data_IF_818204428339
#
_entry.id   IF_818204428339
#
_cell.length_a   1.000
_cell.length_b   1.000
_cell.length_c   1.000
_cell.angle_alpha   90.00
_cell.angle_beta   90.00
_cell.angle_gamma   90.00
#
_symmetry.space_group_name_H-M   'P 1'
#
loop_
_entity.id
_entity.type
_entity.pdbx_description
1 polymer ?
#
# COMPACT_ATOMS: atom_id res chain seq x y z
N UNK A 1 -30.42 -20.16 -9.84
CA UNK A 1 -29.61 -20.06 -8.54
C UNK A 1 -28.11 -20.21 -8.71
N UNK A 2 -27.53 -19.56 -8.60
CA UNK A 2 -25.82 -19.55 -8.79
C UNK A 2 -25.10 -19.99 -7.34
N UNK A 3 -24.77 -21.08 -7.44
CA UNK A 3 -23.82 -21.64 -6.65
C UNK A 3 -22.36 -20.50 -6.43
N UNK A 4 -22.41 -19.61 -5.44
CA UNK A 4 -21.08 -18.90 -5.29
C UNK A 4 -20.07 -20.04 -4.75
N UNK A 5 -19.10 -20.36 -5.79
CA UNK A 5 -18.45 -21.37 -4.82
C UNK A 5 -17.41 -20.41 -4.28
N UNK A 6 -17.37 -21.13 -2.65
CA UNK A 6 -16.57 -20.19 -1.49
C UNK A 6 -14.98 -20.33 -2.07
N UNK A 7 -14.05 -19.75 -2.02
CA UNK A 7 -12.96 -19.93 -2.10
C UNK A 7 -12.03 -21.13 -1.01
N UNK A 8 -11.66 -22.23 -1.12
CA UNK A 8 -11.34 -23.29 -0.39
C UNK A 8 -9.71 -22.87 0.33
N UNK A 9 -9.64 -22.77 1.10
CA UNK A 9 -8.10 -22.69 1.86
C UNK A 9 -7.23 -23.76 1.11
N UNK A 10 -6.53 -23.35 0.44
CA UNK A 10 -5.33 -24.48 -0.21
C UNK A 10 -3.84 -24.60 0.67
N UNK A 11 -4.13 -23.89 2.30
CA UNK A 11 -3.24 -24.31 3.34
C UNK A 11 -3.75 -25.67 4.43
N UNK A 12 -4.66 -26.00 3.82
CA UNK A 12 -5.45 -27.45 4.47
C UNK A 12 -5.25 -28.19 3.85
N UNK A 13 -4.30 -29.67 4.25
CA UNK A 13 -3.94 -30.67 3.36
C UNK A 13 -5.39 -31.42 2.59
N UNK A 14 -5.48 -31.96 1.61
CA UNK A 14 -6.48 -32.31 0.90
C UNK A 14 -7.44 -33.56 1.64
N UNK A 15 -6.00 -34.24 2.09
CA UNK A 15 -6.61 -35.31 3.04
C UNK A 15 -7.53 -35.54 4.56
N UNK A 16 -7.30 -34.22 5.08
CA UNK A 16 -7.79 -34.10 6.27
C UNK A 16 -9.73 -33.39 5.83
N UNK A 17 -9.13 -32.74 4.66
CA UNK A 17 -10.41 -32.28 4.54
C UNK A 17 -11.35 -33.44 4.30
N UNK A 18 -11.34 -34.18 3.20
CA UNK A 18 -11.82 -35.95 2.98
C UNK A 18 -12.37 -36.36 4.08
N UNK A 19 -11.58 -36.44 5.21
CA UNK A 19 -11.87 -37.16 6.62
C UNK A 19 -13.26 -36.44 7.58
N UNK A 20 -12.96 -35.01 7.34
CA UNK A 20 -13.64 -33.89 8.40
C UNK A 20 -15.39 -33.84 7.63
N UNK A 21 -16.28 -33.59 8.75
CA UNK A 21 -17.44 -33.41 9.10
C UNK A 21 -17.86 -32.25 7.90
N UNK A 22 -18.88 -31.71 7.59
CA UNK A 22 -19.45 -30.56 6.76
C UNK A 22 -19.19 -29.72 8.42
N UNK A 23 -19.75 -29.70 9.30
CA UNK A 23 -19.68 -28.67 10.39
C UNK A 23 -17.70 -28.38 10.64
N UNK A 24 -17.04 -29.61 10.36
CA UNK A 24 -15.47 -29.04 10.72
C UNK A 24 -15.22 -28.20 9.79
N UNK A 25 -15.62 -28.71 8.57
CA UNK A 25 -15.25 -28.05 7.53
C UNK A 25 -15.63 -26.67 7.19
N UNK A 26 -16.83 -26.16 7.83
CA UNK A 26 -16.88 -25.02 7.88
C UNK A 26 -16.42 -24.27 9.28
N UNK A 27 -16.31 -24.76 10.00
CA UNK A 27 -15.47 -23.98 11.63
C UNK A 27 -14.11 -24.06 10.68
N UNK A 28 -13.43 -24.49 10.63
CA UNK A 28 -12.02 -24.18 9.63
C UNK A 28 -12.25 -23.21 8.83
N UNK A 29 -13.00 -23.21 8.00
CA UNK A 29 -13.24 -21.79 6.90
C UNK A 29 -13.57 -20.62 7.49
N UNK A 30 -14.68 -20.58 8.53
CA UNK A 30 -14.79 -19.29 9.19
C UNK A 30 -13.75 -18.66 10.02
N UNK A 31 -12.68 -19.85 10.97
CA UNK A 31 -11.81 -19.56 11.45
C UNK A 31 -10.10 -19.07 10.36
N UNK A 32 -10.44 -19.33 9.15
CA UNK A 32 -10.03 -19.13 8.41
C UNK A 32 -9.82 -17.33 7.64
N UNK A 33 -11.45 -17.30 7.59
CA UNK A 33 -11.85 -15.93 7.36
C UNK A 33 -11.50 -14.76 8.05
N UNK A 34 -11.76 -15.40 8.98
CA UNK A 34 -11.56 -15.11 10.57
C UNK A 34 -9.70 -13.97 11.29
N UNK A 35 -9.18 -15.31 10.91
CA UNK A 35 -7.55 -14.81 10.74
C UNK A 35 -7.25 -13.64 9.29
N UNK A 36 -7.92 -13.88 8.27
CA UNK A 36 -8.01 -12.78 7.43
C UNK A 36 -8.52 -12.13 7.50
N UNK A 37 -9.53 -11.52 8.36
CA UNK A 37 -9.99 -9.88 8.46
C UNK A 37 -9.23 -9.46 9.41
N UNK A 38 -8.51 -10.28 10.54
CA UNK A 38 -7.60 -9.63 11.63
C UNK A 38 -6.60 -9.21 11.01
N UNK A 39 -5.85 -9.82 9.99
CA UNK A 39 -4.65 -9.62 9.19
C UNK A 39 -4.76 -8.30 8.00
N UNK A 40 -6.18 -8.22 7.97
CA UNK A 40 -6.45 -7.15 6.54
C UNK A 40 -6.83 -5.81 7.54
N UNK A 41 -7.02 -6.27 9.22
CA UNK A 41 -7.13 -4.63 9.62
C UNK A 41 -5.59 -4.55 10.23
N UNK A 42 -4.96 -5.04 11.00
CA UNK A 42 -3.49 -5.02 10.98
C UNK A 42 -3.04 -4.20 9.72
N UNK A 43 -3.28 -4.97 8.59
CA UNK A 43 -2.20 -4.07 7.34
C UNK A 43 -2.95 -2.80 7.20
N UNK A 44 -4.43 -2.54 7.39
CA UNK A 44 -5.12 -0.83 7.19
C UNK A 44 -4.44 -0.40 8.58
N UNK A 45 -3.82 -0.48 9.31
CA UNK A 45 -3.61 0.05 10.58
C UNK A 45 -2.74 0.53 10.57
N UNK A 46 -1.35 -0.31 9.94
CA UNK A 46 0.02 -0.46 10.17
C UNK A 46 0.11 0.66 9.00
N UNK A 47 -0.60 0.45 7.74
CA UNK A 47 -0.23 1.28 6.62
C UNK A 47 -0.81 2.94 7.17
N UNK A 48 -1.96 2.75 7.33
CA UNK A 48 -2.96 3.87 7.63
C UNK A 48 -1.77 4.98 8.71
N UNK A 49 -1.37 4.69 9.54
CA UNK A 49 -0.73 5.27 10.83
C UNK A 49 0.49 5.55 10.19
N UNK A 50 0.92 5.06 9.11
CA UNK A 50 2.29 5.45 8.84
C UNK A 50 2.17 6.85 8.03
N UNK A 51 1.17 7.52 7.60
CA UNK A 51 0.92 8.69 6.92
C UNK A 51 1.76 9.55 8.05
N UNK A 52 1.20 9.94 9.62
CA UNK A 52 1.96 10.52 10.18
C UNK A 52 3.12 10.24 10.71
N UNK A 53 3.30 9.07 11.00
CA UNK A 53 4.88 8.49 11.38
C UNK A 53 5.77 8.85 10.19
N UNK A 54 5.89 8.93 9.57
CA UNK A 54 6.66 9.92 8.27
C UNK A 54 6.61 11.00 8.08
N UNK A 55 5.50 11.86 8.44
CA UNK A 55 5.24 13.40 8.44
C UNK A 55 6.76 13.51 9.59
N UNK A 56 6.59 13.06 11.34
CA UNK A 56 7.36 13.07 12.11
C UNK A 56 8.28 12.79 12.03
N UNK A 57 8.70 11.32 10.89
CA UNK A 57 10.32 10.90 10.56
C UNK A 57 10.92 12.22 9.82
N UNK A 58 10.46 12.80 8.96
CA UNK A 58 10.67 13.60 8.44
C UNK A 58 11.23 15.41 8.79
N UNK A 59 10.89 15.42 9.93
CA UNK A 59 11.67 16.04 11.10
C UNK A 59 12.92 15.66 11.15
N UNK A 60 13.26 14.37 11.36
CA UNK A 60 14.79 14.39 11.74
C UNK A 60 15.36 13.38 10.35
N UNK A 61 15.16 13.14 9.60
CA UNK A 61 15.22 11.92 8.67
C UNK A 61 14.73 12.57 7.39
N UNK A 62 15.93 12.62 6.58
CA UNK A 62 15.72 12.99 4.89
C UNK A 62 14.67 12.47 4.05
N UNK A 63 13.88 12.81 3.12
CA UNK A 63 12.70 11.90 2.77
C UNK A 63 13.10 10.64 2.40
N UNK A 64 14.00 10.33 1.22
CA UNK A 64 14.76 9.00 1.13
C UNK A 64 15.28 8.34 1.95
N UNK A 65 15.79 8.57 2.87
CA UNK A 65 16.54 8.10 3.75
C UNK A 65 15.53 7.16 4.51
N UNK A 66 14.28 8.31 4.72
CA UNK A 66 13.46 7.85 5.56
C UNK A 66 12.48 6.87 5.53
N UNK A 67 12.70 6.23 4.07
CA UNK A 67 11.74 5.80 3.26
C UNK A 67 12.35 4.38 2.75
N UNK A 68 13.33 4.66 2.40
CA UNK A 68 14.13 3.44 1.96
C UNK A 68 14.75 2.71 3.11
N UNK A 69 15.85 3.05 4.38
CA UNK A 69 15.94 2.23 5.33
C UNK A 69 15.52 1.87 5.90
N UNK A 70 14.07 1.85 6.20
CA UNK A 70 13.02 1.10 7.29
C UNK A 70 12.61 0.04 6.32
N UNK A 71 12.61 0.69 4.82
CA UNK A 71 11.93 -0.48 3.56
C UNK A 71 12.67 -1.61 3.48
N UNK A 72 14.26 -1.42 4.03
CA UNK A 72 15.45 -2.81 3.79
C UNK A 72 15.64 -3.29 5.14
N UNK A 73 15.87 -2.89 6.25
CA UNK A 73 15.67 -3.44 7.57
C UNK A 73 14.09 -4.15 7.20
N UNK A 74 13.11 -4.07 6.85
CA UNK A 74 11.69 -4.65 6.63
C UNK A 74 11.70 -5.56 5.89
N UNK A 75 12.39 -5.27 5.02
CA UNK A 75 12.74 -6.56 3.64
C UNK A 75 13.89 -7.70 4.43
N UNK A 76 14.73 -7.46 5.07
CA UNK A 76 15.37 -8.38 5.95
C UNK A 76 14.44 -9.44 6.59
N UNK A 77 13.42 -8.46 7.81
CA UNK A 77 12.96 -9.00 8.71
C UNK A 77 11.84 -10.01 8.07
N UNK A 78 11.00 -9.70 7.18
CA UNK A 78 10.37 -10.28 6.33
C UNK A 78 10.79 -11.49 5.66
N UNK A 79 12.32 -11.79 4.79
CA UNK A 79 12.95 -12.56 4.44
C UNK A 79 13.52 -13.40 5.62
N UNK A 80 13.74 -12.77 6.86
CA UNK A 80 14.21 -14.03 8.11
C UNK A 80 12.64 -14.55 8.14
N UNK A 81 11.68 -14.33 8.30
CA UNK A 81 10.17 -14.67 8.38
C UNK A 81 9.74 -16.04 7.46
N UNK A 82 10.21 -15.49 6.23
CA UNK A 82 9.92 -16.23 5.18
C UNK A 82 10.69 -17.70 4.93
N UNK A 83 12.02 -17.58 5.61
CA UNK A 83 12.91 -18.48 5.50
C UNK A 83 12.81 -19.43 6.84
N UNK A 84 12.03 -18.99 7.85
CA UNK A 84 11.69 -19.37 8.92
C UNK A 84 10.17 -20.10 8.43
N UNK A 85 9.48 -19.63 7.50
CA UNK A 85 8.47 -20.77 7.07
C UNK A 85 9.15 -21.88 6.21
N UNK A 86 10.24 -22.12 5.74
CA UNK A 86 10.85 -22.65 4.61
C UNK A 86 10.33 -22.23 3.28
N UNK A 87 10.10 -21.02 3.52
CA UNK A 87 9.76 -20.37 1.15
C UNK A 87 11.14 -19.81 0.94
N UNK A 88 11.22 -20.45 -0.14
CA UNK A 88 12.27 -20.07 -1.07
C UNK A 88 12.37 -18.61 -1.52
N UNK A 89 13.79 -18.07 -1.31
CA UNK A 89 13.84 -16.76 -1.64
C UNK A 89 15.15 -16.32 -3.02
N UNK A 90 14.48 -18.04 -3.75
CA UNK A 90 15.39 -18.23 -5.01
C UNK A 90 14.80 -17.97 -6.05
N UNK A 91 14.90 -16.93 -7.08
CA UNK A 91 14.46 -16.07 -7.71
C UNK A 91 15.26 -16.76 -9.11
N UNK A 92 14.38 -17.46 -10.23
CA UNK A 92 14.85 -17.51 -11.66
C UNK A 92 15.70 -16.40 -12.39
N UNK A 93 16.66 -16.76 -12.97
CA UNK A 93 17.54 -15.77 -13.87
C UNK A 93 16.48 -14.73 -14.35
N UNK A 94 15.51 -15.58 -15.36
CA UNK A 94 14.41 -15.58 -16.39
C UNK A 94 13.28 -14.21 -15.68
N UNK A 95 13.56 -14.57 -14.50
CA UNK A 95 12.42 -13.48 -14.09
C UNK A 95 12.82 -11.92 -13.55
N UNK A 96 14.33 -12.08 -13.13
CA UNK A 96 14.52 -10.50 -12.69
C UNK A 96 14.41 -9.37 -13.37
N UNK A 97 14.50 -9.48 -14.87
CA UNK A 97 13.77 -7.98 -15.73
C UNK A 97 12.85 -7.69 -15.17
N UNK A 98 11.56 -8.55 -14.85
CA UNK A 98 10.79 -8.16 -14.96
C UNK A 98 10.63 -8.16 -13.12
N UNK A 99 10.77 -8.88 -12.36
CA UNK A 99 11.00 -8.23 -10.83
C UNK A 99 11.66 -6.61 -10.43
N UNK A 100 12.14 -6.47 -11.13
CA UNK A 100 13.04 -5.13 -11.23
C UNK A 100 12.16 -3.82 -11.67
N UNK A 101 11.61 -4.21 -13.11
CA UNK A 101 10.60 -3.42 -13.39
C UNK A 101 9.55 -3.27 -12.52
N UNK A 102 8.54 -4.32 -12.39
CA UNK A 102 7.90 -4.30 -11.45
C UNK A 102 7.60 -3.44 -9.95
N UNK A 103 9.25 -4.00 -9.13
CA UNK A 103 9.63 -3.43 -8.01
C UNK A 103 10.21 -1.87 -8.50
N UNK A 104 10.55 -1.27 -9.24
CA UNK A 104 10.44 -0.11 -9.64
C UNK A 104 9.42 1.37 -9.81
N UNK A 105 8.85 0.96 -10.29
CA UNK A 105 7.22 1.33 -10.86
C UNK A 105 6.64 1.26 -9.38
N UNK A 106 6.60 0.45 -9.31
CA UNK A 106 5.30 -0.24 -7.51
C UNK A 106 5.72 0.36 -6.30
N UNK A 107 7.50 0.16 -5.96
CA UNK A 107 7.93 0.08 -4.60
C UNK A 107 8.66 0.96 -4.76
N UNK A 108 9.54 1.88 -6.01
CA UNK A 108 10.81 3.02 -5.83
C UNK A 108 9.99 3.81 -5.84
N UNK A 109 8.72 3.89 -6.55
CA UNK A 109 8.05 5.03 -7.36
C UNK A 109 7.60 5.74 -6.37
N UNK A 110 6.69 4.73 -5.86
CA UNK A 110 5.86 4.95 -4.86
C UNK A 110 6.56 5.44 -3.14
N UNK A 111 7.62 5.27 -2.85
CA UNK A 111 8.28 5.63 -1.61
C UNK A 111 9.28 6.52 -1.63
N UNK A 112 9.81 6.55 -3.39
CA UNK A 112 10.77 7.89 -3.17
C UNK A 112 9.98 9.19 -3.68
N UNK A 113 8.66 8.80 -4.77
CA UNK A 113 7.61 10.28 -4.72
C UNK A 113 7.01 11.02 -3.40
N UNK A 114 6.29 9.70 -2.87
CA UNK A 114 5.45 10.07 -1.62
C UNK A 114 6.15 10.46 -0.53
N UNK A 115 8.06 9.83 -0.23
CA UNK A 115 8.49 10.54 0.73
C UNK A 115 9.01 12.07 0.37
N UNK A 116 9.17 12.35 -0.56
CA UNK A 116 9.42 13.57 -1.60
C UNK A 116 7.84 14.86 -1.34
N UNK A 117 6.92 13.82 -1.68
CA UNK A 117 5.54 14.24 -1.63
C UNK A 117 5.23 15.25 -0.02
N UNK A 118 5.78 14.30 0.98
CA UNK A 118 5.60 14.89 2.47
C UNK A 118 6.48 15.74 2.94
N UNK A 119 7.15 16.48 2.27
CA UNK A 119 7.87 17.43 2.31
C UNK A 119 6.66 19.01 2.18
N UNK A 120 5.69 18.87 0.89
CA UNK A 120 5.12 19.94 0.44
C UNK A 120 3.69 19.94 1.44
N UNK A 121 3.44 18.64 1.41
CA UNK A 121 2.18 18.35 1.75
C UNK A 121 1.30 17.97 2.96
N UNK A 122 0.50 18.22 3.70
CA UNK A 122 0.06 17.21 4.95
C UNK A 122 0.15 16.01 5.05
N UNK A 123 0.09 15.21 5.78
CA UNK A 123 -0.02 13.37 5.61
C UNK A 123 -1.69 13.31 5.17
N UNK A 124 -2.43 13.49 5.67
CA UNK A 124 -3.60 13.39 5.33
C UNK A 124 -4.12 14.02 3.85
N UNK A 125 -3.51 15.08 3.17
CA UNK A 125 -3.63 15.50 2.51
C UNK A 125 -2.88 14.32 1.65
N UNK A 126 -1.86 14.03 1.22
CA UNK A 126 -1.40 12.91 0.31
C UNK A 126 -1.44 11.75 0.62
N UNK A 127 -1.95 11.46 1.73
CA UNK A 127 -3.29 9.94 1.76
C UNK A 127 -4.06 9.88 1.12
N UNK A 128 -4.55 11.10 0.57
CA UNK A 128 -6.22 10.98 -0.34
C UNK A 128 -5.69 11.16 -1.55
N UNK A 129 -4.54 11.85 -1.96
CA UNK A 129 -4.05 11.94 -3.02
C UNK A 129 -3.43 10.57 -3.68
N UNK A 130 -2.37 10.10 -2.73
CA UNK A 130 -2.37 8.57 -2.56
C UNK A 130 -3.03 7.37 -3.41
N UNK A 131 -4.68 7.64 -2.50
CA UNK A 131 -5.79 6.97 -2.62
C UNK A 131 -6.61 7.07 -3.88
N UNK A 132 -6.29 7.51 -4.74
CA UNK A 132 -6.34 8.03 -6.65
C UNK A 132 -5.69 6.39 -7.17
N UNK A 133 -4.67 6.04 -6.47
CA UNK A 133 -4.18 4.24 -7.41
C UNK A 133 -5.01 4.10 -7.97
N UNK A 134 -6.59 3.76 -7.48
CA UNK A 134 -7.26 2.12 -8.44
C UNK A 134 -7.80 3.25 -9.27
N UNK A 135 -7.79 4.52 -9.45
CA UNK A 135 -8.45 5.27 -10.66
C UNK A 135 -7.51 5.19 -11.85
N UNK A 136 -6.10 5.49 -11.34
CA UNK A 136 -5.26 4.90 -12.76
C UNK A 136 -4.73 3.51 -12.96
N UNK A 137 -5.11 2.42 -12.01
CA UNK A 137 -4.83 1.20 -12.64
C UNK A 137 -6.12 1.13 -13.52
N UNK A 138 -7.52 1.61 -13.29
CA UNK A 138 -8.16 1.10 -14.06
C UNK A 138 -8.08 1.76 -15.79
N UNK A 139 -7.55 3.24 -15.62
CA UNK A 139 -7.30 3.65 -16.85
C UNK A 139 -6.49 2.48 -17.43
N UNK A 140 -5.08 2.46 -17.08
CA UNK A 140 -4.15 1.30 -17.51
C UNK A 140 -4.86 0.03 -18.60
N UNK A 141 -5.75 -0.87 -16.99
CA UNK A 141 -5.97 -1.45 -17.24
C UNK A 141 -7.05 -1.91 -18.71
N UNK A 142 -7.39 -0.75 -19.97
CA UNK A 142 -7.90 -1.31 -20.91
C UNK A 142 -6.84 -1.19 -21.64
N UNK A 143 -6.07 -0.35 -21.82
CA UNK A 143 -5.29 -0.08 -22.69
C UNK A 143 -4.28 -1.74 -22.50
N UNK A 144 -3.66 -1.90 -21.70
CA UNK A 144 -3.11 -2.90 -21.11
C UNK A 144 -3.45 -4.23 -21.35
N UNK A 145 -4.60 -4.74 -20.39
CA UNK A 145 -4.67 -5.66 -20.42
C UNK A 145 -6.41 -6.21 -21.37
N UNK A 146 -6.84 -5.49 -21.88
CA UNK A 146 -8.25 -5.44 -22.98
C UNK A 146 -9.70 -5.16 -21.95
N UNK A 147 -9.19 -4.78 -20.64
CA UNK A 147 -10.57 -4.81 -19.86
C UNK A 147 -11.51 -3.63 -19.95
N UNK A 148 -12.62 -3.89 -20.39
CA UNK A 148 -13.46 -2.78 -20.68
C UNK A 148 -14.10 -2.08 -19.35
N UNK A 149 -13.92 -0.33 -19.87
CA UNK A 149 -14.32 0.73 -19.26
C UNK A 149 -15.93 0.41 -18.83
N UNK A 150 -16.49 0.03 -17.65
CA UNK A 150 -17.67 0.17 -17.31
C UNK A 150 -18.29 1.61 -16.87
N UNK A 151 -19.09 2.18 -17.31
CA UNK A 151 -19.89 3.18 -16.75
C UNK A 151 -19.49 3.42 -15.23
N UNK A 152 -19.57 2.19 -14.42
CA UNK A 152 -19.48 2.36 -12.71
C UNK A 152 -17.82 2.77 -12.69
N UNK A 153 -17.00 2.31 -13.75
CA UNK A 153 -15.45 2.55 -13.63
C UNK A 153 -15.35 4.01 -13.59
N UNK A 154 -16.46 4.40 -14.66
CA UNK A 154 -15.94 6.23 -15.26
C UNK A 154 -16.11 6.95 -13.98
N UNK A 155 -17.71 6.58 -13.19
CA UNK A 155 -18.10 7.48 -11.93
C UNK A 155 -16.94 7.22 -10.98
N UNK A 156 -16.83 6.22 -10.82
CA UNK A 156 -15.48 6.23 -9.12
C UNK A 156 -14.64 6.87 -10.11
N UNK A 157 -13.63 6.64 -11.18
CA UNK A 157 -12.38 7.50 -11.63
C UNK A 157 -13.80 9.12 -11.48
N UNK A 158 -14.49 10.12 -11.65
CA UNK A 158 -14.90 11.07 -11.74
C UNK A 158 -14.98 11.41 -9.97
N UNK A 159 -15.55 10.76 -9.24
CA UNK A 159 -15.54 11.01 -7.71
C UNK A 159 -14.34 11.18 -6.96
N UNK A 160 -13.38 10.49 -7.28
CA UNK A 160 -11.95 10.60 -6.59
C UNK A 160 -10.99 11.85 -7.37
N UNK A 161 -11.37 12.03 -8.67
CA UNK A 161 -10.92 13.31 -9.01
C UNK A 161 -11.69 14.63 -8.28
N UNK A 162 -12.98 14.34 -7.96
CA UNK A 162 -13.53 15.34 -7.62
C UNK A 162 -13.27 15.39 -6.40
N UNK A 163 -13.11 14.43 -5.68
CA UNK A 163 -12.29 14.43 -4.56
C UNK A 163 -11.18 15.26 -4.20
N UNK A 164 -9.75 15.06 -4.98
CA UNK A 164 -8.69 15.83 -5.13
C UNK A 164 -8.86 17.37 -5.59
N UNK A 165 -9.95 17.54 -5.74
CA UNK A 165 -10.21 19.08 -6.40
C UNK A 165 -10.89 19.59 -5.25
N UNK A 166 -11.81 19.01 -4.32
CA UNK A 166 -12.21 19.56 -3.58
C UNK A 166 -11.29 19.91 -2.09
N UNK A 167 -10.33 18.95 -2.54
CA UNK A 167 -8.99 18.96 -1.33
C UNK A 167 -8.06 19.87 -1.74
N UNK A 168 -8.09 20.72 -2.76
CA UNK A 168 -7.47 21.32 -3.22
C UNK A 168 -8.24 22.96 -3.42
N UNK A 169 -9.23 22.97 -3.49
CA UNK A 169 -10.25 24.22 -3.23
C UNK A 169 -10.63 25.18 -2.34
N UNK A 170 -10.16 24.35 -1.15
CA UNK A 170 -10.54 24.86 0.34
C UNK A 170 -9.19 25.59 0.67
N UNK A 171 -8.07 26.21 -0.23
CA UNK A 171 -6.77 27.15 0.35
C UNK A 171 -7.04 28.45 -0.72
N UNK A 172 -6.07 29.00 -0.18
CA UNK A 172 -6.13 30.25 -0.84
C UNK A 172 -4.94 29.90 -2.16
N UNK A 173 -4.69 30.77 -3.10
CA UNK A 173 -4.02 30.54 -4.39
C UNK A 173 -2.74 30.33 -4.05
N UNK A 174 -2.41 31.36 -3.16
CA UNK A 174 -0.84 31.50 -2.62
C UNK A 174 -0.58 29.81 -2.26
N UNK A 175 -1.31 29.22 -1.12
CA UNK A 175 -0.89 27.85 -0.23
C UNK A 175 -1.26 26.74 -1.64
N UNK A 176 -1.91 27.11 -2.48
CA UNK A 176 -2.02 26.13 -3.84
C UNK A 176 -0.35 26.26 -4.36
N UNK A 177 0.18 27.32 -4.76
CA UNK A 177 1.39 26.92 -5.51
C UNK A 177 2.17 26.45 -4.62
N UNK A 178 2.46 26.39 -3.29
CA UNK A 178 3.40 26.17 -2.85
C UNK A 178 3.49 24.32 -2.43
N UNK A 179 2.25 24.16 -2.45
CA UNK A 179 1.40 22.43 -2.43
C UNK A 179 1.71 21.87 -3.87
N UNK A 180 1.84 22.45 -5.05
CA UNK A 180 1.85 22.17 -5.75
C UNK A 180 2.79 21.28 -6.50
N UNK A 181 4.10 21.42 -6.06
CA UNK A 181 5.37 20.15 -6.52
C UNK A 181 4.88 18.87 -5.46
N UNK A 182 4.19 19.33 -4.58
CA UNK A 182 3.63 17.98 -3.63
C UNK A 182 2.87 16.98 -4.21
N UNK A 183 1.93 17.74 -4.69
CA UNK A 183 0.58 17.04 -5.09
C UNK A 183 0.99 16.62 -6.70
N UNK A 184 1.87 17.12 -7.83
CA UNK A 184 2.57 16.37 -8.92
C UNK A 184 3.36 15.26 -8.61
N UNK A 185 4.00 15.27 -7.73
CA UNK A 185 4.84 14.13 -6.77
C UNK A 185 4.01 12.64 -6.63
N UNK A 186 2.74 13.21 -5.51
CA UNK A 186 2.25 11.81 -5.11
C UNK A 186 1.14 11.73 -6.33
N UNK A 187 1.27 11.92 -6.99
CA UNK A 187 -0.04 11.71 -8.13
C UNK A 187 0.99 10.87 -9.40
N UNK A 188 2.06 11.32 -9.48
CA UNK A 188 3.41 10.48 -10.20
C UNK A 188 3.59 8.98 -9.46
N UNK A 189 3.43 9.27 -7.80
CA UNK A 189 3.86 7.89 -7.24
C UNK A 189 2.33 7.34 -7.35
N UNK A 190 1.35 7.80 -7.66
CA UNK A 190 0.18 7.24 -7.51
C UNK A 190 -0.02 6.22 -8.70
N UNK A 191 0.17 7.23 -10.22
CA UNK A 191 0.55 6.79 -11.42
C UNK A 191 1.65 5.42 -11.74
N UNK A 192 2.81 5.61 -11.28
CA UNK A 192 4.14 4.64 -10.91
C UNK A 192 3.14 3.22 -10.96
N UNK A 193 2.61 3.51 -9.04
CA UNK A 193 2.29 2.15 -8.44
C UNK A 193 1.39 1.44 -9.47
N UNK A 194 0.24 2.30 -9.76
CA UNK A 194 -1.18 2.30 -10.63
C UNK A 194 -0.54 1.32 -12.03
N UNK A 195 0.20 1.64 -13.03
CA UNK A 195 1.35 1.04 -13.83
C UNK A 195 1.51 -0.55 -13.22
N UNK A 196 2.46 -0.55 -12.35
CA UNK A 196 3.09 -1.88 -11.81
C UNK A 196 2.31 -2.56 -11.55
N UNK A 197 1.04 -2.15 -11.05
CA UNK A 197 0.28 -3.11 -10.34
C UNK A 197 -0.60 -3.79 -11.50
N UNK A 198 -0.46 -2.79 -12.29
CA UNK A 198 -1.38 -3.36 -14.08
C UNK A 198 -0.30 -4.45 -14.92
N UNK A 199 0.65 -4.15 -14.68
CA UNK A 199 1.91 -4.41 -15.33
C UNK A 199 2.12 -5.88 -14.68
N UNK A 200 2.03 -6.37 -13.43
CA UNK A 200 2.34 -7.46 -12.44
C UNK A 200 1.20 -8.22 -13.03
N UNK A 201 -0.38 -7.66 -13.37
CA UNK A 201 -1.03 -8.76 -13.89
C UNK A 201 -0.68 -9.60 -15.23
N UNK A 202 -0.03 -8.68 -16.66
CA UNK A 202 -0.08 -8.80 -17.56
C UNK A 202 1.45 -9.90 -17.62
N UNK A 203 2.45 -9.71 -16.55
CA UNK A 203 3.32 -10.30 -16.74
C UNK A 203 4.18 -10.78 -15.17
N UNK A 204 3.27 -11.96 -14.83
CA UNK A 204 3.14 -12.29 -13.62
C UNK A 204 4.37 -12.67 -12.92
N UNK A 205 5.12 -12.57 -12.35
CA UNK A 205 6.57 -13.17 -11.65
C UNK A 205 6.34 -14.76 -11.28
N UNK A 206 5.27 -15.27 -10.88
CA UNK A 206 5.18 -16.73 -10.04
C UNK A 206 5.65 -17.26 -9.33
N UNK A 207 6.10 -16.18 -8.69
CA UNK A 207 6.95 -16.25 -7.20
C UNK A 207 6.19 -16.92 -5.78
N UNK A 208 6.08 -17.42 -5.07
CA UNK A 208 5.80 -17.38 -3.97
C UNK A 208 5.17 -15.24 -3.35
N UNK A 209 4.51 -15.04 -2.70
CA UNK A 209 3.64 -14.06 -2.21
C UNK A 209 5.01 -13.37 -1.34
N UNK A 210 5.62 -13.84 -0.85
CA UNK A 210 6.56 -13.91 0.32
C UNK A 210 8.25 -13.24 -0.29
N UNK A 211 8.65 -14.23 -1.01
CA UNK A 211 9.06 -13.85 -1.94
C UNK A 211 9.09 -12.95 -2.72
N UNK A 212 8.41 -12.74 -3.42
CA UNK A 212 8.10 -11.46 -4.37
C UNK A 212 8.06 -10.15 -3.55
N UNK A 213 7.44 -10.29 -1.96
CA UNK A 213 7.56 -8.82 -1.65
C UNK A 213 9.32 -8.77 -1.22
N UNK A 214 9.70 -9.59 -0.35
CA UNK A 214 10.86 -9.17 -0.06
C UNK A 214 12.30 -8.83 -0.89
N UNK A 215 12.12 -9.88 -2.58
CA UNK A 215 12.75 -8.84 -3.53
C UNK A 215 11.75 -7.66 -3.85
N UNK A 216 11.09 -7.20 -4.31
CA UNK A 216 10.42 -5.76 -4.30
C UNK A 216 10.46 -4.79 -3.46
N UNK A 217 11.02 -5.06 -2.15
CA UNK A 217 11.07 -4.46 -1.10
C UNK A 217 12.78 -3.81 -1.51
N UNK A 218 13.45 -4.58 -1.11
CA UNK A 218 14.91 -4.94 -2.11
C UNK A 218 15.21 -3.90 -2.79
N UNK A 219 15.12 -4.51 -3.93
CA UNK A 219 14.97 -3.82 -5.38
C UNK A 219 14.15 -1.99 -5.07
N UNK A 220 12.99 -2.00 -4.72
CA UNK A 220 12.45 -0.60 -4.54
C UNK A 220 13.04 0.27 -3.86
N UNK A 221 13.65 -0.22 -2.44
CA UNK A 221 14.46 0.64 -1.88
C UNK A 221 15.64 0.85 -1.45
N UNK A 222 16.32 0.10 -2.34
CA UNK A 222 18.12 0.11 -1.97
C UNK A 222 18.16 1.39 -3.31
N UNK A 223 18.14 1.51 -4.01
CA UNK A 223 18.02 3.16 -4.78
C UNK A 223 17.95 3.72 -3.69
N UNK A 224 16.54 3.88 -3.08
CA UNK A 224 16.51 5.85 -2.36
C UNK A 224 17.47 5.55 -1.19
N UNK A 225 17.68 4.22 -0.92
CA UNK A 225 19.23 4.23 0.32
C UNK A 225 20.42 4.62 -0.17
N UNK A 226 20.59 4.42 -1.24
CA UNK A 226 21.72 4.22 -1.97
C UNK A 226 22.43 6.16 -2.28
N UNK A 227 20.88 6.87 -2.99
CA UNK A 227 20.89 8.11 -3.39
C UNK A 227 20.53 9.11 -2.05
N UNK A 228 19.64 8.34 -0.97
CA UNK A 228 19.66 9.10 0.42
C UNK A 228 21.18 9.07 1.02
N UNK A 229 21.83 8.47 1.17
CA UNK A 229 23.52 8.55 1.35
C UNK A 229 24.60 9.13 0.86
N UNK A 230 24.28 9.17 -0.15
CA UNK A 230 25.26 9.93 -1.37
C UNK A 230 24.32 11.47 -1.52
N UNK A 231 23.33 12.03 -1.14
CA UNK A 231 22.90 13.06 -1.59
C UNK A 231 21.81 14.00 -0.47
N UNK A 232 21.63 12.77 0.76
CA UNK A 232 21.17 13.19 1.84
C UNK A 232 21.72 13.61 3.21
N UNK A 233 22.86 12.52 3.27
CA UNK A 233 23.63 12.59 4.24
C UNK A 233 22.99 11.98 5.44
N UNK A 234 22.09 11.47 5.83
CA UNK A 234 21.29 11.10 6.59
C UNK A 234 21.98 10.67 8.10
N UNK A 235 21.56 11.60 9.38
CA UNK A 235 21.98 11.38 10.33
C UNK A 235 21.35 10.67 11.31
N UNK A 236 21.65 9.31 11.24
CA UNK A 236 20.74 8.73 11.94
C UNK A 236 21.52 8.40 13.47
N UNK A 237 22.30 9.45 14.12
CA UNK A 237 23.27 9.29 15.30
C UNK A 237 22.43 10.37 15.88
N UNK A 238 21.32 11.60 15.48
CA UNK A 238 20.96 12.37 15.55
C UNK A 238 19.22 12.33 15.95
N UNK A 239 19.17 10.77 15.95
CA UNK A 239 17.72 10.84 15.63
C UNK A 239 17.46 11.10 17.45
N UNK A 240 16.26 11.54 17.86
CA UNK A 240 15.50 11.44 19.25
C UNK A 240 15.35 10.19 19.84
N UNK A 241 14.92 9.92 20.96
CA UNK A 241 14.00 8.65 21.30
C UNK A 241 12.72 8.29 20.66
N UNK A 242 12.30 9.30 20.25
CA UNK A 242 10.87 9.22 19.55
C UNK A 242 11.26 8.41 18.06
N UNK A 243 11.94 9.39 17.28
CA UNK A 243 12.44 9.26 16.05
C UNK A 243 12.68 7.63 16.13
N UNK A 244 13.85 7.07 16.95
CA UNK A 244 13.46 6.11 16.93
C UNK A 244 12.88 4.68 16.95
N UNK A 245 11.81 4.52 17.87
CA UNK A 245 10.58 4.38 17.77
C UNK A 245 9.73 4.34 16.68
N UNK A 246 9.80 5.54 15.94
CA UNK A 246 8.88 5.61 14.46
C UNK A 246 9.84 5.33 13.32
N UNK A 247 10.92 5.58 13.74
CA UNK A 247 12.39 4.15 12.12
C UNK A 247 11.17 2.98 13.01
N UNK A 248 11.88 2.17 14.23
CA UNK A 248 10.93 1.39 14.66
C UNK A 248 10.04 0.63 13.95
N UNK A 249 8.93 1.35 14.03
CA UNK A 249 7.18 1.26 13.69
C UNK A 249 7.83 1.15 12.43
N UNK A 250 8.16 1.98 11.65
CA UNK A 250 8.07 1.97 10.06
C UNK A 250 9.15 0.80 9.59
N UNK A 251 10.05 0.36 10.15
CA UNK A 251 10.48 -0.68 9.77
C UNK A 251 9.80 -2.13 9.97
N UNK A 252 9.75 -2.25 11.26
CA UNK A 252 8.87 -3.86 11.75
C UNK A 252 7.73 -3.43 11.80
N UNK A 253 6.65 -2.70 12.06
CA UNK A 253 5.26 -2.74 12.00
C UNK A 253 4.67 -2.65 10.37
N UNK A 254 5.24 -1.55 9.65
CA UNK A 254 4.63 -1.38 8.17
C UNK A 254 5.22 -1.80 7.55
N UNK A 255 6.29 -1.99 7.42
CA UNK A 255 7.24 -3.03 6.08
C UNK A 255 7.44 -4.49 6.39
N UNK A 256 7.69 -5.18 7.67
CA UNK A 256 7.38 -6.53 7.85
C UNK A 256 6.07 -7.01 8.58
N UNK A 257 5.26 -6.71 9.45
CA UNK A 257 4.17 -6.73 10.02
C UNK A 257 3.15 -6.64 8.75
N UNK A 258 2.88 -5.70 8.60
CA UNK A 258 1.95 -5.50 7.17
C UNK A 258 2.26 -5.98 5.87
N UNK A 259 3.24 -6.20 5.61
CA UNK A 259 3.21 -6.54 4.12
C UNK A 259 2.85 -8.39 4.55
N UNK A 260 3.31 -8.43 5.53
CA UNK A 260 3.16 -10.01 5.88
C UNK A 260 1.89 -9.98 6.08
N UNK A 261 0.65 -9.67 7.02
CA UNK A 261 0.07 -10.19 7.00
C UNK A 261 -1.18 -9.51 5.75
N UNK A 262 -0.69 -8.62 5.16
CA UNK A 262 -1.52 -8.15 3.73
C UNK A 262 -1.27 -9.78 2.88
N UNK A 263 -0.26 -10.15 2.35
CA UNK A 263 -0.32 -11.50 1.98
C UNK A 263 -1.15 -12.94 2.21
N UNK A 264 -1.06 -12.96 4.05
CA UNK A 264 -1.44 -13.49 5.06
C UNK A 264 -3.51 -13.21 4.53
N UNK A 265 -3.47 -12.37 4.56
CA UNK A 265 -5.08 -11.94 4.05
C UNK A 265 -5.12 -12.15 2.68
N UNK A 266 -4.53 -12.26 1.64
CA UNK A 266 -5.24 -12.25 0.41
C UNK A 266 -5.24 -13.99 0.02
N UNK A 267 -4.23 -14.53 1.08
CA UNK A 267 -4.35 -16.18 0.98
C UNK A 267 -5.25 -16.43 1.94
N UNK A 268 -6.29 -15.89 2.21
CA UNK A 268 -7.72 -16.16 3.51
C UNK A 268 -8.55 -15.42 2.43
N UNK A 269 -8.86 -14.56 2.11
CA UNK A 269 -10.04 -13.79 1.57
C UNK A 269 -10.46 -13.56 0.42
N UNK A 270 -11.68 -13.36 -0.35
CA UNK A 270 -11.84 -13.56 -1.63
C UNK A 270 -10.77 -11.68 -2.12
N UNK A 271 -10.32 -11.94 -2.96
CA UNK A 271 -9.81 -10.33 -3.44
C UNK A 271 -10.67 -9.11 -3.45
N UNK A 272 -11.66 -9.10 -3.38
CA UNK A 272 -12.85 -8.02 -3.82
C UNK A 272 -13.15 -7.54 -2.29
N UNK A 273 -12.87 -8.68 -1.35
CA UNK A 273 -12.91 -8.21 0.22
C UNK A 273 -11.60 -7.38 0.79
N UNK A 274 -10.22 -7.89 0.18
CA UNK A 274 -9.18 -7.43 0.91
C UNK A 274 -9.06 -6.03 0.27
N UNK A 275 -9.31 -5.69 -1.42
CA UNK A 275 -9.53 -4.62 -1.92
C UNK A 275 -10.61 -3.62 -1.34
N UNK A 276 -11.38 -3.82 -0.96
CA UNK A 276 -12.41 -3.18 -0.10
C UNK A 276 -11.79 -2.72 1.73
N UNK A 277 -11.20 -3.78 2.43
CA UNK A 277 -10.52 -3.13 3.74
C UNK A 277 -9.09 -2.55 3.19
N UNK A 278 -8.53 -2.51 2.08
CA UNK A 278 -7.92 -1.42 1.62
C UNK A 278 -8.41 0.00 1.86
N UNK A 279 -9.39 0.63 1.43
CA UNK A 279 -9.85 1.38 1.61
C UNK A 279 -9.90 2.12 3.13
N UNK A 280 -10.12 1.16 4.13
CA UNK A 280 -9.60 1.87 5.68
C UNK A 280 -7.98 2.30 5.73
N UNK A 281 -7.06 2.46 5.12
CA UNK A 281 -6.20 3.19 5.33
C UNK A 281 -6.26 4.34 4.99
N UNK A 282 -6.68 4.99 4.04
CA UNK A 282 -6.45 6.68 3.93
C UNK A 282 -7.19 7.17 5.53
N UNK A 283 -8.79 6.18 5.38
CA UNK A 283 -9.39 7.11 6.45
C UNK A 283 -8.34 7.04 8.19
N UNK A 284 -7.73 6.02 8.12
CA UNK A 284 -6.88 5.85 9.16
C UNK A 284 -6.21 6.83 9.07
N UNK A 285 -5.34 6.99 7.81
CA UNK A 285 -4.23 8.04 7.65
C UNK A 285 -4.67 9.71 8.50
N UNK A 286 -5.69 9.86 7.23
CA UNK A 286 -6.36 11.19 7.59
C UNK A 286 -6.52 11.45 9.21
N UNK A 287 -7.51 10.49 9.59
CA UNK A 287 -7.56 10.37 11.64
C UNK A 287 -6.55 10.39 12.27
N UNK A 288 -5.84 9.39 11.87
CA UNK A 288 -4.28 9.31 12.52
C UNK A 288 -3.24 10.73 12.70
N UNK A 289 -3.35 11.11 11.21
CA UNK A 289 -2.68 12.60 10.62
C UNK A 289 -3.60 13.96 11.91
N UNK A 290 -4.70 14.09 12.01
CA UNK A 290 -5.54 15.05 12.45
C UNK A 290 -4.86 14.87 13.90
N UNK A 291 -5.28 13.23 14.53
CA UNK A 291 -5.02 13.33 15.84
C UNK A 291 -3.69 13.75 16.23
N UNK A 292 -2.47 13.24 15.52
CA UNK A 292 -0.90 13.12 15.90
C UNK A 292 -0.31 14.74 15.50
N UNK A 293 -0.90 14.91 14.51
CA UNK A 293 0.22 15.92 13.97
C UNK A 293 -0.56 17.40 13.86
N UNK A 294 -2.13 17.53 14.70
CA UNK A 294 -3.25 18.43 15.01
C UNK A 294 -3.48 19.07 13.38
N UNK A 295 -3.10 18.29 12.51
CA UNK A 295 -3.98 18.89 10.75
C UNK A 295 -5.51 18.64 10.96
N UNK A 296 -5.69 20.27 10.60
CA UNK A 296 -7.50 20.65 10.48
C UNK A 296 -8.37 19.24 10.06
N UNK A 297 -9.15 18.40 10.54
CA UNK A 297 -10.38 18.23 9.37
C UNK A 297 -11.35 18.91 9.50
N UNK A 298 -10.70 19.82 8.02
CA UNK A 298 -12.07 20.85 7.64
C UNK A 298 -12.86 19.62 6.68
N UNK A 299 -13.70 20.80 5.55
CA UNK A 299 -15.02 20.05 5.42
C UNK A 299 -14.56 19.62 4.29
N UNK A 300 -13.52 20.22 3.63
CA UNK A 300 -12.90 19.78 2.38
C UNK A 300 -12.65 18.59 2.37
N UNK A 301 -11.19 18.21 3.61
CA UNK A 301 -11.11 16.72 4.09
C UNK A 301 -12.05 15.73 4.03
N UNK A 302 -12.73 16.04 4.39
CA UNK A 302 -13.94 15.34 4.97
C UNK A 302 -14.90 14.69 3.71
N UNK A 303 -14.94 15.34 2.65
CA UNK A 303 -16.04 15.52 1.77
C UNK A 303 -14.60 14.22 0.70
N UNK A 304 -13.76 14.66 0.61
CA UNK A 304 -12.43 14.12 -0.46
C UNK A 304 -12.03 12.84 -0.29
N UNK A 305 -12.60 12.52 1.02
CA UNK A 305 -12.11 10.89 1.65
C UNK A 305 -13.33 10.25 1.49
N UNK A 306 -14.48 11.58 1.77
CA UNK A 306 -15.67 10.70 1.24
C UNK A 306 -15.86 10.11 -0.01
N UNK A 307 -15.72 10.90 -0.68
CA UNK A 307 -15.91 11.14 -2.19
C UNK A 307 -15.02 9.69 -2.62
N UNK A 308 -13.80 10.02 -2.42
CA UNK A 308 -12.32 8.48 -2.59
C UNK A 308 -12.95 7.62 -2.41
N UNK A 309 -13.16 7.19 -0.87
CA UNK A 309 -13.64 5.84 -0.37
C UNK A 309 -14.96 5.23 -1.44
N UNK A 310 -16.11 6.45 -1.73
CA UNK A 310 -17.60 6.54 -2.17
C UNK A 310 -17.05 5.51 -3.57
N UNK A 311 -16.10 6.28 -4.36
CA UNK A 311 -14.97 5.85 -5.60
C UNK A 311 -14.90 4.84 -5.73
N UNK A 312 -13.90 4.56 -4.85
CA UNK A 312 -13.39 3.01 -4.58
C UNK A 312 -14.18 1.95 -4.51
N UNK A 313 -14.56 1.74 -3.77
CA UNK A 313 -15.61 1.16 -3.18
C UNK A 313 -17.07 0.55 -4.48
N UNK A 314 -17.00 1.86 -5.44
CA UNK A 314 -17.52 1.17 -6.58
C UNK A 314 -16.99 1.00 -7.66
N UNK A 315 -15.81 1.25 -7.55
CA UNK A 315 -14.65 0.28 -8.91
C UNK A 315 -14.78 -1.42 -8.03
N UNK A 316 -14.60 -1.34 -6.84
CA UNK A 316 -14.44 -2.61 -6.21
C UNK A 316 -15.59 -3.61 -6.42
N UNK A 317 -16.77 -3.30 -6.68
CA UNK A 317 -18.02 -3.95 -6.98
C UNK A 317 -18.43 -4.14 -8.88
N UNK A 318 -17.50 -4.12 -9.22
CA UNK A 318 -17.86 -4.17 -10.75
C UNK A 318 -16.94 -5.12 -11.39
#
# INVERSE_FOLDING_TARGET
MSRRTTPVDTRTPPRILNETSPAEREAIQRRSRFVGYTMLMVTALTWGINWPVGKHLLQELPPLSMRGVPGIVGAGLLAVIALAQGVSLRVPRDRWPRLVLLSVLSVSCWMGLIGLALVYLPAGETAVIGATMPVWATMFSWPILGERLTVRRIIAMAMAIAGLVVLMGGDGVAANQAKMPGIILALLAAFGFALGTVLTKRLPLRLPPLTAAVWQLVIGCLPLVLIGIFFEHPQFTQLSTLGWWLFAYSAVLQMCVGFFCWFGALGRLPASVAAIGTLLIPVIGVLASAASLGEPLGVAQIGALALTIAGVALASRS
#
